data_IF_480891517235
#
_entry.id   IF_480891517235
#
_cell.length_a   1.000
_cell.length_b   1.000
_cell.length_c   1.000
_cell.angle_alpha   90.00
_cell.angle_beta   90.00
_cell.angle_gamma   90.00
#
_symmetry.space_group_name_H-M   'P 1'
#
loop_
_entity.id
_entity.type
_entity.pdbx_description
1 polymer ?
#
# COMPACT_ATOMS: atom_id res chain seq x y z
N UNK A 1 9.40 -7.49 -11.80
CA UNK A 1 8.67 -6.30 -12.75
C UNK A 1 7.79 -5.95 -10.52
N UNK A 2 7.99 -4.82 -10.31
CA UNK A 2 7.22 -4.51 -9.60
C UNK A 2 5.85 -4.45 -9.61
N UNK A 3 5.38 -4.33 -10.62
CA UNK A 3 4.19 -4.31 -11.31
C UNK A 3 3.44 -5.34 -10.91
N UNK A 4 4.00 -6.34 -11.35
CA UNK A 4 3.21 -7.58 -10.65
C UNK A 4 3.29 -8.07 -8.96
N UNK A 5 4.21 -7.01 -7.81
CA UNK A 5 3.84 -7.62 -6.88
C UNK A 5 2.45 -6.39 -6.34
N UNK A 6 1.63 -7.73 -5.66
CA UNK A 6 0.52 -6.99 -4.92
C UNK A 6 0.67 -5.72 -4.25
N UNK A 7 1.64 -6.36 -3.14
CA UNK A 7 2.62 -5.53 -2.09
C UNK A 7 2.66 -3.66 -2.72
N UNK A 8 3.25 -3.70 -3.35
CA UNK A 8 2.96 -2.06 -3.96
C UNK A 8 1.86 -1.19 -4.00
N UNK A 9 1.17 -1.81 -4.37
CA UNK A 9 -0.68 -1.28 -4.32
C UNK A 9 -0.91 -1.34 -2.56
N UNK A 10 -0.47 -2.26 -1.68
CA UNK A 10 -0.57 -2.25 -0.33
C UNK A 10 0.13 -1.19 0.41
N UNK A 11 1.39 -1.10 -0.25
CA UNK A 11 1.89 0.13 0.42
C UNK A 11 1.05 1.27 0.04
N UNK A 12 0.46 2.01 -1.69
CA UNK A 12 0.29 2.76 -2.05
C UNK A 12 -1.02 3.59 -0.77
N UNK A 13 -1.82 2.08 -0.98
CA UNK A 13 -3.14 2.06 0.00
C UNK A 13 -2.98 2.54 1.53
N UNK A 14 -1.60 2.00 2.52
CA UNK A 14 -1.41 2.46 3.39
C UNK A 14 -0.97 3.22 3.73
N UNK A 15 -0.36 4.04 2.70
CA UNK A 15 0.80 5.57 3.00
C UNK A 15 -0.47 6.29 2.54
N UNK A 16 -1.97 6.41 1.85
CA UNK A 16 -3.17 6.85 1.89
C UNK A 16 -3.82 7.26 3.18
N UNK A 17 -4.09 5.69 3.81
CA UNK A 17 -4.42 5.67 5.01
C UNK A 17 -3.77 6.42 6.24
N UNK A 18 -2.55 6.43 6.44
CA UNK A 18 -1.51 6.80 7.42
C UNK A 18 -1.81 8.29 6.89
N UNK A 19 -1.94 8.92 5.48
CA UNK A 19 -2.37 10.42 5.70
C UNK A 19 -3.45 10.57 6.21
N UNK A 20 -5.24 10.18 5.80
CA UNK A 20 -6.15 9.97 5.94
C UNK A 20 -6.34 9.76 7.96
N UNK A 21 -5.95 9.21 8.26
CA UNK A 21 -5.71 8.81 9.93
C UNK A 21 -5.16 9.72 10.88
N UNK A 22 -3.83 10.21 10.07
CA UNK A 22 -2.69 10.74 11.04
C UNK A 22 -2.01 12.18 10.05
N UNK A 23 -2.57 12.94 9.97
CA UNK A 23 -2.45 13.80 8.64
C UNK A 23 -1.53 14.68 9.60
N UNK A 24 -1.09 14.92 10.69
CA UNK A 24 -0.04 15.38 11.53
C UNK A 24 0.83 15.08 11.67
N UNK A 25 1.41 13.58 10.84
CA UNK A 25 2.58 13.40 10.08
C UNK A 25 3.40 14.46 8.96
N UNK A 26 2.54 14.46 8.38
CA UNK A 26 3.25 15.29 7.68
C UNK A 26 4.00 16.25 7.24
N UNK A 27 4.10 17.06 9.27
CA UNK A 27 4.83 17.92 9.64
C UNK A 27 5.41 17.66 10.44
N UNK A 28 5.76 16.76 11.06
CA UNK A 28 6.60 16.12 11.98
C UNK A 28 8.27 15.77 11.08
N UNK A 29 9.41 16.20 11.99
CA UNK A 29 10.28 15.94 11.87
C UNK A 29 10.99 14.82 11.89
N UNK A 30 12.27 13.90 11.66
CA UNK A 30 12.76 12.38 11.25
C UNK A 30 13.87 13.07 12.66
N UNK A 31 13.20 12.35 13.59
CA UNK A 31 13.84 12.02 15.11
C UNK A 31 13.58 10.51 15.41
N UNK A 32 14.42 10.04 16.31
CA UNK A 32 14.74 8.69 16.90
C UNK A 32 13.25 8.82 17.73
N UNK A 33 12.99 9.85 18.29
CA UNK A 33 11.81 9.97 19.33
C UNK A 33 10.78 10.13 18.61
N UNK A 34 10.91 10.28 17.52
CA UNK A 34 9.74 10.70 16.59
C UNK A 34 9.01 8.97 15.33
N UNK A 35 10.09 8.12 16.05
CA UNK A 35 10.01 6.83 15.22
C UNK A 35 8.56 5.72 15.62
N UNK A 36 8.56 5.35 17.29
CA UNK A 36 7.99 5.00 17.89
C UNK A 36 6.67 5.70 17.72
N UNK A 37 6.58 6.97 17.65
CA UNK A 37 5.02 7.57 17.01
C UNK A 37 4.67 7.07 15.78
N UNK A 38 4.99 7.08 14.67
CA UNK A 38 5.43 6.87 13.77
C UNK A 38 4.72 5.00 13.25
N UNK A 39 5.90 4.62 14.34
CA UNK A 39 5.22 2.90 13.80
C UNK A 39 3.79 2.37 14.62
N UNK A 40 3.50 3.17 15.82
CA UNK A 40 2.04 3.27 16.20
C UNK A 40 0.94 3.66 15.15
N UNK A 41 1.37 5.02 14.44
CA UNK A 41 0.38 5.49 13.30
C UNK A 41 0.16 3.93 12.47
N UNK A 42 1.38 3.29 11.84
CA UNK A 42 0.91 2.84 10.96
C UNK A 42 0.79 1.55 11.21
N UNK A 43 0.55 1.33 12.32
CA UNK A 43 -0.17 0.24 12.81
C UNK A 43 -1.85 0.65 13.29
N UNK A 44 -2.14 1.53 13.58
CA UNK A 44 -3.41 2.04 13.26
C UNK A 44 -4.34 1.81 12.27
N UNK A 45 -3.16 2.48 11.32
CA UNK A 45 -3.85 2.66 9.87
C UNK A 45 -3.82 1.51 9.16
N UNK A 46 -2.86 0.44 9.66
CA UNK A 46 -3.13 -0.66 9.28
C UNK A 46 -4.63 -1.94 10.18
N UNK A 47 -4.92 -1.34 11.36
CA UNK A 47 -5.94 -2.15 11.25
C UNK A 47 -7.77 -1.49 11.22
N UNK A 48 -6.97 -0.72 10.75
CA UNK A 48 -8.25 0.10 9.65
C UNK A 48 -8.30 -0.50 8.01
N UNK A 49 -7.26 -1.04 7.88
CA UNK A 49 -7.44 -1.86 6.51
C UNK A 49 -7.90 -3.39 6.53
N UNK A 50 -9.62 -3.20 6.69
CA UNK A 50 -9.50 -5.26 6.93
C UNK A 50 -9.40 -5.69 5.80
N UNK A 51 -9.54 -7.72 6.18
CA UNK A 51 -9.20 -7.99 5.44
C UNK A 51 -9.94 -8.06 4.17
N UNK A 52 -11.23 -7.71 3.86
CA UNK A 52 -11.67 -7.29 2.71
C UNK A 52 -10.79 -6.90 1.60
N UNK A 53 -9.69 -5.61 1.61
CA UNK A 53 -9.22 -5.24 0.87
C UNK A 53 -7.90 -6.24 0.60
N UNK A 54 -7.67 -6.55 1.30
CA UNK A 54 -6.20 -7.62 1.20
C UNK A 54 -6.87 -8.89 0.17
N UNK A 55 -7.93 -9.25 0.58
CA UNK A 55 -8.49 -10.23 -0.51
C UNK A 55 -8.96 -9.96 -2.09
N UNK A 56 -9.47 -8.38 -1.94
CA UNK A 56 -9.74 -7.52 -3.06
C UNK A 56 -8.30 -7.67 -3.90
N UNK A 57 -6.78 -7.23 -3.11
CA UNK A 57 -6.29 -7.33 -3.90
C UNK A 57 -5.60 -8.07 -4.49
N UNK A 58 -5.39 -9.65 -3.74
CA UNK A 58 -4.84 -10.86 -3.99
C UNK A 58 -5.82 -11.44 -5.30
N UNK A 59 -7.31 -11.14 -5.16
CA UNK A 59 -7.90 -11.29 -6.23
C UNK A 59 -7.75 -10.59 -7.31
N UNK A 60 -7.19 -9.59 -7.44
CA UNK A 60 -7.10 -8.87 -8.35
C UNK A 60 -5.50 -9.02 -9.52
N UNK A 61 -4.90 -10.03 -9.25
CA UNK A 61 -3.25 -10.77 -9.36
C UNK A 61 -4.16 -11.26 -10.24
N UNK A 62 -4.63 -12.08 -10.85
CA UNK A 62 -5.11 -13.31 -11.46
C UNK A 62 -5.35 -11.93 -12.98
N UNK A 63 -5.84 -10.88 -12.66
CA UNK A 63 -5.90 -9.77 -13.68
C UNK A 63 -4.87 -9.56 -13.88
N UNK A 64 -4.20 -8.97 -13.67
CA UNK A 64 -2.48 -8.52 -13.56
C UNK A 64 -1.81 -9.01 -14.75
N UNK A 65 -1.69 -10.68 -14.63
CA UNK A 65 -1.36 -11.70 -15.07
C UNK A 65 -1.53 -11.89 -16.53
N UNK A 66 -2.76 -11.58 -16.28
CA UNK A 66 -3.88 -11.85 -18.15
C UNK A 66 -3.02 -10.60 -18.60
N UNK A 67 -3.41 -9.06 -18.01
CA UNK A 67 -2.85 -7.88 -18.99
C UNK A 67 -1.60 -7.93 -19.02
N UNK A 68 -0.60 -8.89 -18.35
CA UNK A 68 0.81 -8.70 -18.82
C UNK A 68 1.19 -9.26 -19.90
N UNK A 69 0.18 -10.75 -19.90
CA UNK A 69 0.79 -11.83 -21.26
C UNK A 69 0.08 -10.94 -22.28
N UNK A 70 -1.17 -10.48 -22.21
CA UNK A 70 -1.40 -9.47 -23.30
C UNK A 70 -0.79 -8.52 -23.77
N UNK A 71 0.02 -8.27 -23.22
CA UNK A 71 0.94 -6.55 -23.16
C UNK A 71 2.46 -7.35 -24.00
N UNK A 72 1.93 -8.81 -23.89
CA UNK A 72 3.50 -9.36 -24.15
C UNK A 72 4.93 -9.62 -23.53
N UNK A 73 4.61 -8.78 -22.40
CA UNK A 73 5.99 -8.81 -21.25
C UNK A 73 6.42 -6.77 -21.15
N UNK A 74 5.35 -6.19 -21.60
CA UNK A 74 5.90 -4.65 -21.83
C UNK A 74 5.32 -4.23 -21.01
N UNK A 75 4.82 -2.83 -20.17
CA UNK A 75 4.44 -2.11 -19.28
C UNK A 75 3.23 -2.40 -18.74
N UNK A 76 2.87 -2.44 -17.98
CA UNK A 76 1.07 -1.93 -17.83
C UNK A 76 0.74 -1.08 -16.90
N UNK A 77 -0.64 -0.70 -16.48
CA UNK A 77 -0.68 0.64 -16.14
C UNK A 77 -1.08 0.16 -14.37
N UNK A 78 -0.71 -0.56 -13.89
CA UNK A 78 -0.35 -1.48 -12.56
C UNK A 78 1.22 -1.57 -11.94
#
# INVERSE_FOLDING_TARGET
SPDLNPIENLWKILKAEIDRVHPELKGMGNSNAIMDFIIRCIQEAWETLGPELLNKLVEGMQKRIDIVKAARGWYTKY
#
